data_IF_913972151975
#
_entry.id   IF_913972151975
#
_cell.length_a   1.000
_cell.length_b   1.000
_cell.length_c   1.000
_cell.angle_alpha   90.00
_cell.angle_beta   90.00
_cell.angle_gamma   90.00
#
_symmetry.space_group_name_H-M   'P 1'
#
loop_
_entity.id
_entity.type
_entity.pdbx_description
1 polymer ?
#
# COMPACT_ATOMS: atom_id res chain seq x y z
N UNK A 1 85.62 48.90 0.95
CA UNK A 1 84.26 48.45 1.39
C UNK A 1 83.90 47.28 2.20
N UNK A 2 83.47 47.31 3.48
CA UNK A 2 83.40 46.15 4.76
C UNK A 2 82.64 45.09 4.24
N UNK A 3 82.84 44.25 4.86
CA UNK A 3 82.31 42.53 4.83
C UNK A 3 80.98 42.91 4.59
N UNK A 4 80.18 43.78 5.49
CA UNK A 4 79.10 43.99 5.82
C UNK A 4 78.15 45.31 5.03
N UNK A 5 78.86 45.56 4.30
CA UNK A 5 78.51 46.39 3.04
C UNK A 5 78.03 45.17 1.71
N UNK A 6 78.69 44.59 1.77
CA UNK A 6 78.69 43.24 0.64
C UNK A 6 77.39 42.19 0.91
N UNK A 7 77.18 42.09 2.27
CA UNK A 7 76.42 41.04 2.95
C UNK A 7 75.16 41.94 2.88
N UNK A 8 74.73 43.59 2.76
CA UNK A 8 73.74 43.96 2.41
C UNK A 8 72.81 44.22 0.71
N UNK A 9 74.37 44.25 -0.01
CA UNK A 9 74.36 44.36 -1.07
C UNK A 9 73.48 42.77 -2.00
N UNK A 10 73.75 41.70 -0.87
CA UNK A 10 73.05 40.20 -1.66
C UNK A 10 72.24 40.06 -1.35
N UNK A 11 71.48 40.84 -0.23
CA UNK A 11 70.10 40.50 0.85
C UNK A 11 69.55 41.22 -0.24
N UNK A 12 69.48 42.48 -0.77
CA UNK A 12 68.71 43.23 -1.64
C UNK A 12 68.54 42.83 -2.89
N UNK A 13 69.53 42.21 -3.41
CA UNK A 13 69.47 41.30 -5.19
C UNK A 13 68.96 40.16 -4.63
N UNK A 14 68.92 39.04 -3.60
CA UNK A 14 68.34 38.10 -3.16
C UNK A 14 66.58 38.14 -3.38
N UNK A 15 66.12 39.64 -2.48
CA UNK A 15 64.91 39.59 -2.19
C UNK A 15 64.00 39.86 -3.84
N UNK A 16 64.50 41.38 -4.87
CA UNK A 16 64.22 41.33 -6.32
C UNK A 16 64.37 39.52 -6.59
N UNK A 17 65.67 38.72 -6.61
CA UNK A 17 65.50 37.78 -7.49
C UNK A 17 64.25 36.89 -7.14
N UNK A 18 63.81 36.93 -6.19
CA UNK A 18 63.26 35.89 -5.00
C UNK A 18 61.25 36.59 -5.51
N UNK A 19 61.36 38.41 -5.04
CA UNK A 19 60.46 38.67 -6.20
C UNK A 19 59.95 38.78 -7.31
N UNK A 20 60.96 38.19 -8.42
CA UNK A 20 61.04 37.84 -9.71
C UNK A 20 60.53 36.50 -9.95
N UNK A 21 61.18 35.99 -9.07
CA UNK A 21 60.47 34.40 -9.27
C UNK A 21 59.26 34.11 -9.07
N UNK A 22 58.70 34.37 -7.57
CA UNK A 22 57.40 34.25 -7.63
C UNK A 22 56.49 35.08 -8.21
N UNK A 23 56.57 35.70 -9.34
CA UNK A 23 56.01 36.81 -9.93
C UNK A 23 55.71 35.86 -11.27
N UNK A 24 56.82 34.91 -11.88
CA UNK A 24 56.76 34.56 -12.80
C UNK A 24 56.20 33.11 -12.53
N UNK A 25 56.00 32.56 -11.23
CA UNK A 25 55.69 31.23 -10.89
C UNK A 25 54.07 31.68 -11.38
N UNK A 26 53.56 33.03 -10.42
CA UNK A 26 51.97 33.17 -10.97
C UNK A 26 51.81 33.40 -12.29
N UNK A 27 52.69 34.19 -13.00
CA UNK A 27 52.30 34.19 -14.54
C UNK A 27 51.89 32.58 -14.86
N UNK A 28 53.06 31.72 -14.92
CA UNK A 28 52.88 30.69 -15.31
C UNK A 28 51.36 29.80 -14.69
N UNK A 29 51.24 29.90 -13.28
CA UNK A 29 49.87 29.49 -13.05
C UNK A 29 48.56 29.95 -13.37
N UNK A 30 48.81 31.38 -13.56
CA UNK A 30 47.41 31.57 -14.01
C UNK A 30 47.10 31.08 -15.66
N UNK A 31 48.18 30.59 -16.38
CA UNK A 31 48.00 30.37 -17.77
C UNK A 31 47.36 28.76 -17.70
N UNK A 32 47.95 28.07 -16.89
CA UNK A 32 47.29 26.34 -16.35
C UNK A 32 45.84 26.86 -15.98
N UNK A 33 45.12 27.76 -15.73
CA UNK A 33 43.65 27.69 -14.78
C UNK A 33 42.55 28.04 -15.59
N UNK A 34 42.89 28.67 -17.23
CA UNK A 34 41.83 27.87 -18.27
C UNK A 34 41.89 26.47 -18.56
N UNK A 35 42.48 26.60 -18.85
CA UNK A 35 42.62 24.74 -19.31
C UNK A 35 41.91 23.95 -18.47
N UNK A 36 42.07 23.95 -16.92
CA UNK A 36 41.29 23.07 -15.80
C UNK A 36 39.94 23.67 -15.92
N UNK A 37 39.47 24.86 -16.11
CA UNK A 37 38.13 25.36 -16.25
C UNK A 37 37.48 24.86 -17.65
N UNK A 38 38.54 24.34 -18.99
CA UNK A 38 37.67 23.49 -19.88
C UNK A 38 37.05 22.25 -19.77
N UNK A 39 38.02 21.87 -19.01
CA UNK A 39 38.38 20.38 -17.98
C UNK A 39 37.21 19.98 -17.00
N UNK A 40 37.07 21.09 -16.63
CA UNK A 40 35.57 20.74 -15.35
C UNK A 40 33.91 21.54 -16.66
N UNK A 41 34.27 22.26 -17.49
CA UNK A 41 33.17 22.32 -18.40
C UNK A 41 32.95 21.17 -19.22
N UNK A 42 33.71 20.62 -19.79
CA UNK A 42 33.91 19.22 -20.50
C UNK A 42 33.17 18.04 -19.34
N UNK A 43 33.48 18.00 -18.17
CA UNK A 43 32.72 16.83 -17.00
C UNK A 43 31.35 17.64 -16.98
N UNK A 44 31.24 18.95 -16.42
CA UNK A 44 29.47 18.82 -16.80
C UNK A 44 28.90 18.68 -17.99
N UNK A 45 29.31 19.30 -18.92
CA UNK A 45 28.53 18.55 -20.24
C UNK A 45 28.41 17.16 -20.14
N UNK A 46 29.23 16.35 -19.94
CA UNK A 46 29.21 15.02 -19.69
C UNK A 46 28.32 14.18 -18.19
N UNK A 47 28.05 15.01 -17.36
CA UNK A 47 27.03 14.50 -16.52
C UNK A 47 26.00 14.93 -16.89
N UNK A 48 25.96 16.74 -17.75
CA UNK A 48 24.59 16.70 -18.02
C UNK A 48 23.95 15.85 -18.93
N UNK A 49 24.66 15.20 -19.89
CA UNK A 49 24.31 14.28 -21.02
C UNK A 49 23.81 12.87 -19.87
N UNK A 50 24.47 12.42 -19.07
CA UNK A 50 24.17 11.16 -18.37
C UNK A 50 22.82 11.53 -17.42
N UNK A 51 22.79 13.09 -16.84
CA UNK A 51 21.83 13.02 -15.69
C UNK A 51 20.78 13.35 -16.84
N UNK A 52 20.74 14.07 -18.34
CA UNK A 52 19.54 13.86 -18.49
C UNK A 52 19.27 12.46 -18.93
N UNK A 53 19.68 11.57 -19.75
CA UNK A 53 19.33 10.17 -20.20
C UNK A 53 19.40 9.54 -18.95
N UNK A 54 19.00 9.81 -17.74
CA UNK A 54 19.06 9.01 -16.49
C UNK A 54 17.37 9.62 -16.09
N UNK A 55 17.09 11.09 -16.23
CA UNK A 55 15.81 11.42 -16.22
C UNK A 55 14.78 10.70 -17.22
N UNK A 56 15.03 11.16 -18.11
CA UNK A 56 14.85 10.75 -19.80
C UNK A 56 14.43 8.69 -19.29
N UNK A 57 15.03 8.09 -18.66
CA UNK A 57 15.40 6.89 -18.64
C UNK A 57 13.89 6.60 -17.44
N UNK A 58 14.16 7.07 -16.72
CA UNK A 58 13.11 7.10 -15.24
C UNK A 58 11.80 7.81 -15.46
N UNK A 59 11.52 8.75 -16.04
CA UNK A 59 10.30 9.16 -16.86
C UNK A 59 9.86 8.26 -17.82
N UNK A 60 10.63 7.32 -18.37
CA UNK A 60 10.20 6.49 -19.37
C UNK A 60 9.07 4.80 -18.55
N UNK A 61 10.28 4.40 -17.24
CA UNK A 61 9.54 3.35 -16.69
C UNK A 61 8.76 4.36 -16.33
N UNK A 62 8.41 5.31 -15.22
CA UNK A 62 7.27 5.55 -14.94
C UNK A 62 6.09 5.74 -15.49
N UNK A 63 6.33 6.18 -16.75
CA UNK A 63 5.00 6.13 -17.87
C UNK A 63 4.47 4.93 -17.81
N UNK A 64 6.06 3.51 -17.91
CA UNK A 64 5.18 2.03 -18.09
C UNK A 64 4.78 1.89 -16.95
N UNK A 65 5.03 2.21 -15.90
CA UNK A 65 4.24 1.94 -14.72
C UNK A 65 2.98 2.41 -14.35
N UNK A 66 2.97 3.55 -14.86
CA UNK A 66 1.51 4.05 -14.69
C UNK A 66 0.68 3.41 -15.56
N UNK A 67 0.68 3.05 -16.88
CA UNK A 67 0.11 2.05 -17.39
C UNK A 67 -0.24 1.15 -17.39
N UNK A 68 0.89 0.17 -16.39
CA UNK A 68 0.70 -0.71 -16.14
C UNK A 68 -0.64 -1.10 -14.45
N UNK A 69 -0.42 0.14 -14.22
CA UNK A 69 -1.25 0.82 -12.80
C UNK A 69 -2.63 0.83 -13.60
N UNK A 70 -2.87 1.64 -14.56
CA UNK A 70 -4.08 1.78 -15.19
C UNK A 70 -4.91 0.61 -15.68
N UNK A 71 -4.03 -0.21 -16.35
CA UNK A 71 -4.46 -1.66 -17.07
C UNK A 71 -4.62 -2.34 -15.71
N UNK A 72 -4.43 -2.22 -15.11
CA UNK A 72 -4.73 -3.39 -13.52
C UNK A 72 -5.99 -2.85 -13.06
N UNK A 73 -6.22 -1.60 -13.12
CA UNK A 73 -7.36 -0.82 -12.99
C UNK A 73 -8.38 -1.32 -13.54
N UNK A 74 -8.63 -1.16 -14.70
CA UNK A 74 -9.43 -1.32 -15.84
C UNK A 74 -9.61 -3.15 -15.30
N UNK A 75 -8.64 -4.22 -15.49
CA UNK A 75 -8.81 -5.37 -14.85
C UNK A 75 -9.81 -5.65 -13.81
N UNK A 76 -9.28 -4.79 -12.76
CA UNK A 76 -10.14 -5.32 -11.35
C UNK A 76 -11.75 -4.76 -11.52
N UNK A 77 -12.06 -3.45 -12.49
CA UNK A 77 -13.21 -3.19 -12.60
C UNK A 77 -14.15 -4.32 -13.67
N UNK A 78 -13.26 -4.77 -14.42
CA UNK A 78 -13.84 -6.17 -15.30
C UNK A 78 -14.61 -7.21 -14.39
N UNK A 79 -13.78 -7.86 -13.42
CA UNK A 79 -13.45 -8.58 -12.58
C UNK A 79 -14.84 -8.62 -11.59
N UNK A 80 -14.89 -7.13 -11.05
CA UNK A 80 -15.29 -6.67 -10.10
C UNK A 80 -16.70 -6.84 -10.75
N UNK A 81 -17.15 -5.90 -12.36
CA UNK A 81 -18.49 -6.66 -12.55
C UNK A 81 -18.86 -7.92 -12.82
N UNK A 82 -18.00 -8.61 -13.16
CA UNK A 82 -18.52 -10.07 -13.45
C UNK A 82 -18.97 -10.59 -12.54
N UNK A 83 -18.14 -10.37 -10.98
CA UNK A 83 -18.53 -11.15 -9.83
C UNK A 83 -19.80 -10.56 -9.25
N UNK A 84 -19.94 -9.09 -9.58
CA UNK A 84 -21.75 -8.21 -9.35
C UNK A 84 -22.78 -9.15 -10.23
N UNK A 85 -21.95 -9.70 -11.41
CA UNK A 85 -23.38 -10.65 -12.48
C UNK A 85 -23.53 -11.56 -11.83
N UNK A 86 -22.50 -12.34 -11.38
CA UNK A 86 -22.37 -14.01 -11.05
C UNK A 86 -23.14 -13.78 -9.38
N UNK A 87 -23.28 -12.29 -8.66
CA UNK A 87 -23.84 -12.72 -7.80
C UNK A 87 -25.04 -12.21 -7.94
N UNK A 88 -25.80 -11.93 -8.84
CA UNK A 88 -26.95 -11.68 -8.79
C UNK A 88 -27.74 -12.54 -9.95
N UNK A 89 -27.06 -13.04 -10.89
CA UNK A 89 -27.70 -14.23 -11.02
C UNK A 89 -27.70 -15.40 -10.24
N UNK A 90 -26.92 -15.93 -9.65
CA UNK A 90 -27.10 -16.50 -8.25
C UNK A 90 -28.15 -16.34 -7.58
N UNK A 91 -28.19 -15.27 -7.07
CA UNK A 91 -29.94 -14.72 -6.75
C UNK A 91 -30.66 -15.21 -7.00
N UNK A 92 -30.91 -14.56 -8.31
CA UNK A 92 -32.30 -15.03 -9.18
C UNK A 92 -32.43 -16.36 -9.12
N UNK A 93 -31.33 -17.10 -9.78
CA UNK A 93 -31.39 -18.51 -9.77
C UNK A 93 -31.79 -19.03 -8.39
N UNK A 94 -31.29 -18.92 -7.27
CA UNK A 94 -31.94 -18.59 -5.53
C UNK A 94 -33.18 -18.57 -5.65
N UNK A 95 -33.71 -17.11 -6.06
CA UNK A 95 -35.14 -16.69 -6.11
C UNK A 95 -35.51 -17.69 -6.49
N UNK A 96 -35.98 -18.46 -7.65
CA UNK A 96 -36.29 -18.87 -8.97
C UNK A 96 -36.53 -20.36 -8.28
N UNK A 97 -35.45 -21.15 -7.83
CA UNK A 97 -35.73 -22.06 -7.19
C UNK A 97 -36.40 -22.05 -5.64
N UNK A 98 -36.32 -21.13 -4.75
CA UNK A 98 -36.97 -20.98 -3.48
C UNK A 98 -38.31 -20.71 -4.07
N UNK A 99 -39.06 -20.19 -5.52
CA UNK A 99 -40.43 -19.83 -5.69
C UNK A 99 -40.69 -21.15 -5.92
N UNK A 100 -39.95 -22.23 -7.25
CA UNK A 100 -40.00 -23.68 -7.52
C UNK A 100 -39.93 -24.59 -6.21
N UNK A 101 -39.64 -24.61 -5.22
CA UNK A 101 -39.44 -25.32 -4.17
C UNK A 101 -41.02 -24.97 -3.33
N UNK A 102 -41.44 -23.38 -3.10
CA UNK A 102 -42.60 -23.17 -2.66
C UNK A 102 -43.65 -23.81 -2.73
N UNK A 103 -43.98 -23.91 -4.70
CA UNK A 103 -45.10 -24.55 -5.23
C UNK A 103 -44.90 -25.54 -5.38
N UNK A 104 -43.62 -26.70 -4.92
CA UNK A 104 -44.13 -27.81 -4.48
C UNK A 104 -44.27 -28.39 -3.03
N UNK A 105 -43.81 -27.03 -2.05
CA UNK A 105 -44.50 -27.45 -0.90
C UNK A 105 -45.69 -27.34 -0.78
N UNK A 106 -46.17 -26.42 -1.25
CA UNK A 106 -47.44 -26.20 -1.66
C UNK A 106 -48.76 -27.58 -2.47
N UNK A 107 -48.21 -28.20 -2.96
CA UNK A 107 -48.48 -29.40 -4.02
C UNK A 107 -48.68 -30.35 -2.88
N UNK A 108 -47.68 -30.26 -1.65
CA UNK A 108 -47.32 -31.66 -0.18
C UNK A 108 -48.28 -30.86 0.51
N UNK A 109 -48.45 -29.75 0.57
CA UNK A 109 -49.68 -29.44 1.91
C UNK A 109 -51.12 -29.27 1.73
N UNK A 110 -51.26 -29.43 0.22
CA UNK A 110 -52.91 -29.84 -0.03
C UNK A 110 -53.25 -31.12 0.41
N UNK A 111 -52.30 -32.34 0.65
CA UNK A 111 -52.59 -33.59 0.36
C UNK A 111 -52.95 -34.04 2.19
N UNK A 112 -51.68 -33.33 2.95
CA UNK A 112 -51.68 -33.63 4.34
C UNK A 112 -52.49 -32.85 5.17
N UNK A 113 -53.31 -31.78 4.60
CA UNK A 113 -54.37 -30.89 5.18
C UNK A 113 -55.50 -31.92 6.07
N UNK A 114 -55.61 -33.06 6.03
CA UNK A 114 -56.46 -33.68 6.96
C UNK A 114 -56.39 -33.63 8.04
N UNK A 115 -54.46 -33.91 7.96
CA UNK A 115 -54.45 -34.30 9.64
C UNK A 115 -53.61 -33.43 10.26
N UNK A 116 -54.30 -32.59 11.58
CA UNK A 116 -53.48 -31.71 12.29
C UNK A 116 -52.81 -30.93 12.51
N UNK A 117 -53.63 -29.49 13.01
CA UNK A 117 -53.20 -28.48 13.30
C UNK A 117 -52.09 -28.54 14.20
N UNK A 118 -50.90 -28.22 14.19
CA UNK A 118 -50.01 -27.34 15.20
C UNK A 118 -49.05 -26.78 14.61
N UNK A 119 -48.91 -25.60 15.16
CA UNK A 119 -47.81 -23.72 14.46
C UNK A 119 -46.97 -24.76 13.91
N UNK A 120 -46.19 -23.73 12.59
CA UNK A 120 -44.91 -23.79 12.88
C UNK A 120 -44.01 -23.30 13.74
N UNK A 121 -42.70 -24.28 14.25
CA UNK A 121 -41.80 -23.81 14.71
C UNK A 121 -40.63 -22.87 13.77
N UNK A 122 -40.46 -21.94 13.64
CA UNK A 122 -39.31 -21.12 12.99
C UNK A 122 -37.74 -21.89 13.50
N UNK A 123 -37.09 -22.39 12.46
CA UNK A 123 -35.88 -22.53 12.59
C UNK A 123 -35.25 -21.59 13.54
N UNK A 124 -34.56 -21.27 14.46
CA UNK A 124 -34.07 -20.90 15.50
C UNK A 124 -32.60 -21.06 14.66
N UNK A 125 -31.54 -19.79 14.27
CA UNK A 125 -30.44 -19.68 13.73
C UNK A 125 -29.71 -19.69 14.93
N UNK A 126 -27.94 -20.35 14.70
CA UNK A 126 -27.10 -20.83 15.56
C UNK A 126 -27.00 -19.43 16.60
N UNK A 127 -26.70 -18.57 16.34
CA UNK A 127 -26.23 -17.13 16.97
C UNK A 127 -27.65 -16.59 17.97
N UNK A 128 -29.04 -16.69 17.69
CA UNK A 128 -30.10 -17.00 18.54
C UNK A 128 -30.11 -18.12 19.72
N UNK A 129 -29.92 -19.48 19.50
CA UNK A 129 -29.30 -20.57 19.99
C UNK A 129 -28.44 -20.44 21.39
N UNK A 130 -27.55 -19.57 20.78
CA UNK A 130 -26.37 -19.47 21.47
C UNK A 130 -26.57 -17.96 22.17
N UNK A 131 -27.42 -17.08 22.03
CA UNK A 131 -28.00 -15.96 22.94
C UNK A 131 -28.95 -16.90 24.07
N UNK A 132 -29.78 -17.52 23.65
CA UNK A 132 -30.99 -18.33 24.19
C UNK A 132 -29.73 -18.89 25.81
N UNK A 133 -28.81 -19.84 25.89
CA UNK A 133 -28.04 -20.31 26.25
C UNK A 133 -27.37 -19.41 27.61
N UNK A 134 -26.94 -18.28 26.64
CA UNK A 134 -26.21 -17.33 27.33
C UNK A 134 -26.98 -16.20 28.47
N UNK A 135 -28.50 -16.00 27.78
CA UNK A 135 -29.59 -15.34 28.56
C UNK A 135 -30.20 -16.94 29.73
N UNK A 136 -29.67 -17.85 29.58
CA UNK A 136 -30.24 -18.74 30.46
C UNK A 136 -28.85 -19.40 31.60
N UNK A 137 -27.39 -18.50 31.49
CA UNK A 137 -26.49 -18.32 32.52
C UNK A 137 -26.02 -19.60 32.21
N UNK A 138 -25.63 -19.90 31.20
CA UNK A 138 -24.80 -20.72 30.86
C UNK A 138 -23.17 -20.39 30.28
N UNK A 139 -21.93 -20.80 30.85
CA UNK A 139 -20.36 -20.20 30.80
C UNK A 139 -20.41 -19.96 28.93
N UNK A 140 -19.57 -19.32 28.50
CA UNK A 140 -18.94 -19.55 27.35
C UNK A 140 -18.23 -20.45 27.04
N UNK A 141 -17.60 -21.12 27.96
CA UNK A 141 -16.68 -22.04 27.65
C UNK A 141 -17.56 -23.13 27.46
N UNK A 142 -19.04 -23.50 28.05
CA UNK A 142 -19.93 -24.32 28.05
C UNK A 142 -20.91 -24.35 26.25
N UNK A 143 -20.76 -23.13 26.24
CA UNK A 143 -21.61 -22.58 24.64
C UNK A 143 -20.74 -22.80 23.69
N UNK A 144 -18.78 -23.04 23.52
CA UNK A 144 -17.86 -23.06 22.74
C UNK A 144 -18.13 -24.52 22.88
N UNK A 145 -18.28 -25.37 23.66
CA UNK A 145 -18.22 -27.22 23.82
C UNK A 145 -19.73 -27.56 23.04
N UNK A 146 -20.42 -27.03 23.28
CA UNK A 146 -21.65 -27.54 22.82
C UNK A 146 -22.12 -27.08 21.38
N UNK A 147 -21.68 -26.08 21.15
CA UNK A 147 -21.87 -25.93 19.16
C UNK A 147 -20.33 -25.83 18.56
N UNK A 148 -19.25 -26.46 19.21
CA UNK A 148 -17.85 -26.86 18.48
C UNK A 148 -17.24 -25.51 17.88
N UNK A 149 -17.61 -24.05 18.55
CA UNK A 149 -16.84 -23.27 18.16
C UNK A 149 -16.01 -22.56 19.19
N UNK A 150 -15.07 -21.76 18.35
CA UNK A 150 -14.01 -21.21 19.84
C UNK A 150 -14.69 -20.01 20.59
N UNK A 151 -13.57 -20.60 21.77
CA UNK A 151 -14.65 -19.87 22.94
C UNK A 151 -14.93 -17.97 22.57
N UNK A 152 -13.67 -17.63 21.69
CA UNK A 152 -13.65 -16.50 21.26
C UNK A 152 -14.57 -15.96 19.93
N UNK A 153 -15.65 -16.63 19.65
CA UNK A 153 -16.44 -16.69 18.25
C UNK A 153 -17.52 -15.98 19.00
N UNK A 154 -17.76 -17.31 20.31
CA UNK A 154 -18.95 -16.97 20.99
C UNK A 154 -18.79 -16.00 22.03
N UNK A 155 -17.74 -15.21 22.34
CA UNK A 155 -17.70 -13.94 22.94
C UNK A 155 -17.88 -13.04 22.20
N UNK A 156 -17.51 -13.25 20.99
CA UNK A 156 -17.55 -12.23 19.60
C UNK A 156 -19.33 -11.50 19.50
N UNK A 157 -19.84 -12.54 19.37
CA UNK A 157 -21.58 -13.18 19.21
C UNK A 157 -22.59 -12.46 20.09
N UNK A 158 -21.97 -12.77 21.37
CA UNK A 158 -22.60 -11.93 22.51
C UNK A 158 -22.18 -10.83 23.00
N UNK A 159 -20.92 -9.75 22.21
CA UNK A 159 -20.52 -8.46 22.50
C UNK A 159 -21.04 -7.76 20.99
N UNK A 160 -21.65 -8.85 19.49
CA UNK A 160 -22.43 -8.13 18.31
C UNK A 160 -24.39 -8.00 19.56
N UNK A 161 -24.51 -8.74 20.22
CA UNK A 161 -25.64 -8.93 20.47
C UNK A 161 -26.26 -7.90 21.31
N UNK A 162 -25.14 -7.94 22.52
CA UNK A 162 -25.63 -6.92 23.25
C UNK A 162 -24.71 -5.25 22.70
N UNK A 163 -24.27 -4.76 21.80
CA UNK A 163 -24.19 -3.62 21.16
C UNK A 163 -25.35 -3.06 20.20
N UNK A 164 -26.07 -4.55 19.46
CA UNK A 164 -27.39 -3.92 18.55
C UNK A 164 -28.22 -3.80 19.57
N UNK A 165 -28.36 -4.63 20.78
CA UNK A 165 -29.58 -4.32 21.56
C UNK A 165 -29.55 -3.19 22.73
N UNK A 166 -28.71 -2.69 22.81
CA UNK A 166 -28.35 -0.99 23.54
C UNK A 166 -28.10 -0.22 22.82
N UNK A 167 -27.95 -0.05 21.50
CA UNK A 167 -27.96 0.66 20.12
C UNK A 167 -28.80 1.46 20.08
N UNK A 168 -30.11 1.72 20.79
CA UNK A 168 -31.24 2.67 21.05
C UNK A 168 -30.80 3.99 22.05
N UNK A 169 -29.96 5.09 21.95
CA UNK A 169 -30.00 5.81 22.42
C UNK A 169 -31.16 7.17 22.06
#
# INVERSE_FOLDING_TARGET
MSFVEWLVLLSTIFSVSFAWGTYLVHLYSTKNQPEKLKEDEERLIQLMGRVKTFVDSKLEILEQKMKEVNDLISEINDLYSKVLLDMSQLKEKNRQKTQENIIKEEKIILEEKNEIKKEPKTEKTMEEKIIELYNNGASEAEIAKKFGIGIGEVRLIIDLFLRSKGGQL
#
